data_IF_685931577179
#
_entry.id   IF_685931577179
#
_cell.length_a   1.000
_cell.length_b   1.000
_cell.length_c   1.000
_cell.angle_alpha   90.00
_cell.angle_beta   90.00
_cell.angle_gamma   90.00
#
_symmetry.space_group_name_H-M   'P 1'
#
loop_
_entity.id
_entity.type
_entity.pdbx_description
1 polymer ?
#
# COMPACT_ATOMS: atom_id res chain seq x y z
N UNK A 1 5.71 6.35 -9.66
CA UNK A 1 6.79 5.58 -8.53
C UNK A 1 7.01 4.10 -9.26
N UNK A 2 7.94 3.73 -8.72
CA UNK A 2 7.98 2.18 -8.31
C UNK A 2 8.47 1.79 -9.68
N UNK A 3 9.02 2.23 -10.53
CA UNK A 3 9.47 1.95 -11.71
C UNK A 3 10.18 0.62 -12.35
N UNK A 4 11.49 0.54 -10.64
CA UNK A 4 11.83 -0.63 -11.05
C UNK A 4 10.78 -2.10 -10.81
N UNK A 5 9.76 -2.19 -9.98
CA UNK A 5 8.78 -3.26 -9.57
C UNK A 5 8.17 -3.44 -10.41
N UNK A 6 7.52 -2.52 -11.37
CA UNK A 6 6.20 -2.46 -12.47
C UNK A 6 7.08 -1.90 -13.65
N UNK A 7 7.73 -2.06 -14.09
CA UNK A 7 8.58 -1.98 -15.56
C UNK A 7 7.69 -3.23 -16.27
N UNK A 8 7.60 -2.97 -17.88
CA UNK A 8 7.17 -3.92 -18.38
C UNK A 8 8.29 -5.10 -17.90
N UNK A 9 8.25 -6.64 -17.95
CA UNK A 9 8.66 -7.58 -17.91
C UNK A 9 8.85 -7.74 -16.35
N UNK A 10 8.81 -6.89 -15.19
CA UNK A 10 9.23 -7.15 -13.85
C UNK A 10 8.11 -7.98 -13.37
N UNK A 11 8.90 -8.74 -12.25
CA UNK A 11 8.08 -10.32 -11.86
C UNK A 11 6.23 -9.66 -11.06
N UNK A 12 6.75 -8.25 -10.27
CA UNK A 12 5.47 -8.22 -10.11
C UNK A 12 4.45 -7.75 -10.86
N UNK A 13 4.59 -6.80 -11.73
CA UNK A 13 4.02 -6.54 -12.76
C UNK A 13 3.33 -7.63 -13.21
N UNK A 14 4.70 -8.67 -14.14
CA UNK A 14 3.41 -10.10 -14.57
C UNK A 14 2.88 -10.81 -13.42
N UNK A 15 2.87 -10.80 -12.22
CA UNK A 15 2.11 -11.16 -11.34
C UNK A 15 0.56 -10.68 -11.10
N UNK A 16 0.71 -9.62 -11.41
CA UNK A 16 -0.47 -8.71 -11.59
C UNK A 16 -1.55 -8.89 -12.64
N UNK A 17 -0.78 -8.18 -13.68
CA UNK A 17 -1.29 -9.42 -15.14
C UNK A 17 -1.70 -10.57 -15.37
N UNK A 18 -0.98 -11.42 -14.86
CA UNK A 18 -1.81 -12.93 -14.76
C UNK A 18 -2.44 -12.78 -13.75
N UNK A 19 -2.74 -11.92 -13.28
CA UNK A 19 -3.67 -12.35 -11.56
C UNK A 19 -2.91 -13.55 -10.93
N UNK A 20 -1.51 -14.12 -10.72
CA UNK A 20 -1.01 -15.17 -10.24
C UNK A 20 -0.31 -14.83 -8.83
N UNK A 21 -0.88 -14.42 -7.70
CA UNK A 21 -0.17 -13.80 -6.36
C UNK A 21 -1.22 -14.53 -5.24
N UNK A 22 -0.57 -15.17 -4.35
CA UNK A 22 -1.39 -15.87 -3.23
C UNK A 22 -0.64 -14.60 -1.99
N UNK A 23 0.51 -14.36 -1.94
CA UNK A 23 0.96 -13.42 -0.63
C UNK A 23 2.46 -12.51 -1.35
N UNK A 24 1.84 -11.01 -1.33
CA UNK A 24 3.21 -10.62 -1.63
C UNK A 24 3.48 -9.49 -0.21
N UNK A 25 4.38 -9.16 0.14
CA UNK A 25 4.96 -8.56 1.11
C UNK A 25 5.94 -6.99 0.69
N UNK A 26 5.39 -5.42 0.94
CA UNK A 26 5.96 -4.65 0.50
C UNK A 26 6.77 -4.17 1.90
N UNK A 27 8.04 -4.08 1.51
CA UNK A 27 8.95 -3.48 2.61
C UNK A 27 9.54 -1.82 1.79
N UNK A 28 9.87 -1.30 2.71
CA UNK A 28 10.11 0.40 2.60
C UNK A 28 9.92 1.41 3.27
N UNK A 29 10.09 2.51 3.41
CA UNK A 29 10.36 4.12 4.19
C UNK A 29 8.68 4.25 4.36
N UNK A 30 8.49 4.62 5.55
CA UNK A 30 7.06 5.46 4.75
C UNK A 30 7.04 6.42 3.96
N UNK A 31 5.24 6.61 3.60
CA UNK A 31 5.33 7.73 2.54
C UNK A 31 5.59 6.88 1.13
N UNK A 32 6.66 6.11 0.90
CA UNK A 32 6.76 5.52 -0.40
C UNK A 32 5.58 4.32 -1.56
N UNK A 33 3.92 4.77 -0.86
CA UNK A 33 3.32 3.91 -1.45
C UNK A 33 3.12 3.00 -1.56
N UNK A 34 3.35 2.33 -0.42
CA UNK A 34 2.79 0.34 -0.02
C UNK A 34 1.42 -0.02 -0.02
N UNK A 35 0.69 0.72 0.46
CA UNK A 35 -1.06 1.36 0.70
C UNK A 35 -1.95 1.13 -0.70
N UNK A 36 -1.11 2.18 -1.03
CA UNK A 36 -1.71 2.76 -2.89
C UNK A 36 -1.29 1.54 -3.47
N UNK A 37 -0.11 0.83 -3.67
CA UNK A 37 0.07 0.22 -4.79
C UNK A 37 -0.71 -0.99 -4.51
N UNK A 38 -0.80 -1.49 -3.08
CA UNK A 38 -1.61 -2.99 -2.93
C UNK A 38 -3.19 -2.45 -3.29
N UNK A 39 -3.83 -0.81 -3.00
CA UNK A 39 -4.90 -0.78 -3.60
C UNK A 39 -4.80 -0.68 -5.07
N UNK A 40 -4.42 -0.42 -5.77
CA UNK A 40 -4.12 -0.54 -7.23
C UNK A 40 -4.37 -1.60 -7.91
N UNK A 41 -3.21 -2.92 -7.11
CA UNK A 41 -3.26 -4.35 -7.47
C UNK A 41 -4.44 -4.40 -7.51
N UNK A 42 -5.31 -4.87 -6.06
CA UNK A 42 -6.91 -4.98 -6.02
C UNK A 42 -7.72 -4.57 -6.73
N UNK A 43 -7.85 -3.22 -7.17
CA UNK A 43 -8.38 -2.61 -8.63
C UNK A 43 -8.18 -3.38 -9.46
N UNK A 44 -7.05 -3.62 -9.90
CA UNK A 44 -6.55 -4.16 -10.98
C UNK A 44 -7.08 -5.33 -11.25
N UNK A 45 -6.93 -6.33 -10.48
CA UNK A 45 -7.45 -7.78 -10.42
C UNK A 45 -8.88 -7.56 -9.82
N UNK A 46 -9.91 -6.74 -10.29
CA UNK A 46 -10.83 -6.78 -10.00
C UNK A 46 -11.23 -7.50 -8.44
N UNK A 47 -10.23 -7.60 -7.62
CA UNK A 47 -10.57 -7.95 -6.30
C UNK A 47 -11.19 -6.78 -5.17
N UNK A 48 -11.71 -7.69 -3.89
CA UNK A 48 -12.55 -6.41 -2.96
C UNK A 48 -11.13 -6.14 -2.22
N UNK A 49 -10.88 -4.64 -1.90
CA UNK A 49 -9.67 -4.23 -0.81
C UNK A 49 -10.18 -4.18 0.33
N UNK A 50 -9.44 -5.19 1.52
CA UNK A 50 -9.81 -4.65 3.22
C UNK A 50 -8.57 -4.62 3.70
N UNK A 51 -8.40 -3.74 4.45
CA UNK A 51 -7.34 -3.67 5.72
C UNK A 51 -7.42 -3.74 6.29
N UNK A 52 -6.36 -3.75 7.21
CA UNK A 52 -6.16 -4.25 8.94
C UNK A 52 -4.92 -3.61 8.78
N UNK A 53 -4.80 -3.11 10.09
CA UNK A 53 -3.57 -2.51 11.06
C UNK A 53 -2.91 -3.37 11.66
N UNK A 54 -1.50 -3.52 12.08
CA UNK A 54 -1.22 -4.45 12.83
C UNK A 54 -1.10 -3.84 14.24
N UNK A 55 -1.06 -2.68 14.60
CA UNK A 55 -1.37 -1.99 15.42
C UNK A 55 -2.40 -2.15 16.26
N UNK A 56 -3.79 -1.56 15.82
CA UNK A 56 -5.25 -1.65 16.38
C UNK A 56 -5.72 -2.76 15.79
N UNK A 57 -5.33 -3.74 14.80
CA UNK A 57 -6.50 -4.41 14.53
C UNK A 57 -6.28 -6.41 15.34
N UNK A 58 -7.43 -6.26 16.18
CA UNK A 58 -7.14 -8.00 16.80
C UNK A 58 -7.42 -8.95 16.49
N UNK A 59 -7.62 -10.31 17.16
CA UNK A 59 -7.74 -11.25 16.44
C UNK A 59 -9.30 -11.53 16.02
N UNK A 60 -10.15 -10.65 16.34
CA UNK A 60 -11.41 -11.10 15.96
C UNK A 60 -11.77 -10.17 14.78
N UNK A 61 -11.29 -8.81 14.70
CA UNK A 61 -11.13 -8.19 13.57
C UNK A 61 -10.61 -9.22 12.23
N UNK A 62 -9.35 -9.76 12.52
CA UNK A 62 -9.03 -10.64 11.58
C UNK A 62 -9.93 -11.65 10.90
N UNK A 63 -10.70 -12.52 12.31
CA UNK A 63 -11.47 -13.46 11.79
C UNK A 63 -13.09 -12.56 11.01
N UNK A 64 -13.38 -11.37 11.63
CA UNK A 64 -14.44 -10.58 10.71
C UNK A 64 -14.46 -10.63 9.43
N UNK A 65 -12.87 -9.93 8.68
CA UNK A 65 -12.40 -9.66 7.81
C UNK A 65 -12.54 -11.00 6.87
N UNK A 66 -12.13 -12.01 7.30
CA UNK A 66 -11.75 -13.40 6.54
C UNK A 66 -13.24 -13.83 6.48
N UNK A 67 -13.96 -13.78 7.78
CA UNK A 67 -15.76 -13.85 7.47
C UNK A 67 -16.07 -13.18 6.28
N UNK A 68 -16.40 -12.32 6.42
CA UNK A 68 -16.49 -11.22 5.19
C UNK A 68 -16.11 -11.50 3.77
N UNK A 69 -14.96 -12.20 3.59
CA UNK A 69 -14.30 -12.17 2.74
C UNK A 69 -15.02 -13.73 1.89
N UNK A 70 -14.84 -14.35 2.72
CA UNK A 70 -15.63 -15.93 2.06
C UNK A 70 -17.12 -15.73 1.79
N UNK A 71 -17.95 -14.83 2.04
CA UNK A 71 -18.96 -14.53 2.34
C UNK A 71 -19.01 -13.98 0.54
N UNK A 72 -17.79 -13.51 0.53
CA UNK A 72 -18.05 -12.61 -1.07
C UNK A 72 -17.84 -13.29 -1.97
N UNK A 73 -16.77 -14.38 -1.58
CA UNK A 73 -16.50 -15.23 -2.84
C UNK A 73 -17.31 -16.51 -2.95
N UNK A 74 -18.35 -16.32 -1.89
CA UNK A 74 -19.38 -17.53 -2.11
C UNK A 74 -20.48 -16.68 -3.07
N UNK A 75 -21.07 -15.75 -2.43
CA UNK A 75 -21.93 -14.83 -3.11
C UNK A 75 -21.81 -14.70 -4.54
N UNK A 76 -20.51 -13.93 -5.03
CA UNK A 76 -20.09 -13.20 -6.13
C UNK A 76 -19.26 -13.69 -6.86
N UNK A 77 -18.35 -14.80 -6.21
CA UNK A 77 -17.01 -15.32 -6.89
C UNK A 77 -16.45 -14.26 -6.74
N UNK A 78 -15.80 -13.34 -6.24
CA UNK A 78 -15.09 -12.39 -5.93
C UNK A 78 -14.35 -12.14 -5.22
N UNK A 79 -12.22 -12.12 -5.56
CA UNK A 79 -12.06 -12.47 -4.55
C UNK A 79 -11.35 -11.15 -3.79
N UNK A 80 -10.75 -11.35 -2.41
CA UNK A 80 -10.65 -10.24 -2.02
C UNK A 80 -8.73 -10.16 -1.65
N UNK A 81 -8.19 -9.09 -1.43
CA UNK A 81 -7.16 -8.73 -1.16
C UNK A 81 -7.16 -7.80 0.26
N UNK A 82 -6.57 -9.03 1.28
CA UNK A 82 -6.44 -8.21 2.73
C UNK A 82 -4.72 -7.31 2.78
N UNK A 83 -4.93 -6.21 3.42
CA UNK A 83 -4.33 -5.84 3.24
C UNK A 83 -3.40 -5.39 4.86
N UNK A 84 -2.45 -5.68 4.87
CA UNK A 84 -2.13 -5.65 6.48
C UNK A 84 -1.02 -4.31 6.73
N UNK A 85 -1.60 -3.62 7.00
CA UNK A 85 -0.45 -2.34 7.52
C UNK A 85 0.60 -2.69 8.68
N UNK A 86 1.76 -2.20 8.48
CA UNK A 86 2.37 -2.69 9.97
C UNK A 86 2.87 -3.77 10.07
N UNK A 87 3.04 -4.54 9.37
CA UNK A 87 2.97 -6.07 9.31
C UNK A 87 3.84 -7.00 10.44
N UNK A 88 5.10 -6.02 10.63
CA UNK A 88 6.10 -6.70 11.77
C UNK A 88 5.14 -6.41 13.10
N UNK A 89 4.00 -5.57 13.43
CA UNK A 89 3.49 -5.36 14.67
C UNK A 89 2.42 -6.93 14.75
N UNK A 90 2.48 -7.75 13.72
CA UNK A 90 1.01 -8.46 14.19
C UNK A 90 2.19 -9.66 15.19
N UNK A 91 1.39 -10.13 16.22
CA UNK A 91 1.88 -10.90 17.33
C UNK A 91 1.53 -12.02 16.59
N UNK A 92 1.75 -13.39 17.15
CA UNK A 92 2.02 -14.92 16.81
C UNK A 92 0.37 -15.04 16.86
N UNK A 93 -0.62 -14.95 17.74
CA UNK A 93 -1.77 -15.38 17.72
C UNK A 93 -2.71 -14.82 16.35
N UNK A 94 -2.47 -13.50 16.10
CA UNK A 94 -2.74 -13.20 15.15
C UNK A 94 -2.39 -13.46 13.38
N UNK A 95 -0.95 -13.66 13.43
CA UNK A 95 -0.53 -14.72 12.57
C UNK A 95 -1.12 -16.14 12.58
N UNK A 96 -1.28 -16.67 13.71
CA UNK A 96 -1.58 -18.37 13.58
C UNK A 96 -3.56 -18.46 13.06
N UNK A 97 -4.23 -17.29 13.48
CA UNK A 97 -5.08 -17.03 12.75
C UNK A 97 -4.95 -16.65 10.83
N UNK A 98 -4.70 -15.90 10.93
CA UNK A 98 -4.32 -15.79 9.30
C UNK A 98 -3.85 -16.45 8.48
N UNK A 99 -2.88 -17.55 8.49
CA UNK A 99 -1.81 -18.54 8.14
C UNK A 99 -2.99 -19.15 7.42
N UNK A 100 -3.78 -20.11 8.07
CA UNK A 100 -4.95 -20.97 7.36
C UNK A 100 -5.60 -20.80 6.03
N UNK A 101 -5.96 -19.51 6.41
CA UNK A 101 -6.46 -18.69 4.84
C UNK A 101 -5.56 -18.44 3.92
N UNK A 102 -4.34 -17.53 4.04
CA UNK A 102 -3.47 -17.59 3.00
C UNK A 102 -3.08 -18.62 2.38
N UNK A 103 -2.69 -19.97 2.92
CA UNK A 103 -2.61 -21.69 2.24
C UNK A 103 -3.40 -21.89 1.70
N UNK A 104 -4.71 -21.91 2.40
CA UNK A 104 -5.95 -22.04 1.22
C UNK A 104 -6.81 -21.00 0.41
N UNK A 105 -6.19 -19.37 0.22
CA UNK A 105 -6.12 -18.94 -0.90
C UNK A 105 -7.74 -18.52 -0.88
N UNK A 106 -7.84 -18.21 0.67
CA UNK A 106 -9.20 -17.63 0.92
C UNK A 106 -9.16 -16.31 0.46
N UNK A 107 -8.25 -15.70 0.65
CA UNK A 107 -7.83 -14.13 0.37
C UNK A 107 -6.06 -13.90 0.16
N UNK A 108 -6.17 -13.07 -0.71
CA UNK A 108 -5.06 -12.97 -1.40
C UNK A 108 -4.65 -12.40 -0.66
N UNK A 109 -3.03 -12.23 -0.07
CA UNK A 109 -2.03 -11.35 0.97
C UNK A 109 -1.26 -9.85 0.59
N UNK A 110 -1.48 -8.83 0.91
CA UNK A 110 -0.09 -7.98 0.85
C UNK A 110 0.17 -7.72 2.33
N UNK A 111 1.39 -7.65 2.93
CA UNK A 111 1.62 -7.15 4.18
C UNK A 111 2.79 -5.72 3.55
N UNK A 112 2.89 -5.10 4.49
CA UNK A 112 3.54 -3.43 4.54
C UNK A 112 4.08 -3.76 5.74
N UNK A 113 5.46 -3.40 5.56
CA UNK A 113 6.34 -3.25 6.76
C UNK A 113 7.18 -1.85 6.12
N UNK A 114 7.99 -1.32 7.21
CA UNK A 114 8.94 -0.49 7.15
C UNK A 114 10.29 -0.99 7.85
N UNK A 115 10.18 -2.23 8.78
CA UNK A 115 11.33 -2.82 9.04
C UNK A 115 11.51 -4.41 8.25
N UNK A 116 12.81 -4.35 8.03
CA UNK A 116 13.51 -5.94 6.81
C UNK A 116 12.38 -7.22 7.16
N UNK A 117 11.58 -7.48 6.52
CA UNK A 117 10.95 -8.90 6.77
C UNK A 117 11.72 -10.02 7.46
N UNK A 118 12.89 -10.23 6.63
CA UNK A 118 13.21 -11.42 7.21
C UNK A 118 14.27 -11.32 8.42
N UNK A 119 14.24 -10.23 9.26
CA UNK A 119 14.42 -10.10 10.72
C UNK A 119 13.09 -9.85 12.10
N UNK A 120 12.08 -9.27 10.76
CA UNK A 120 10.80 -8.90 11.48
C UNK A 120 9.93 -9.83 11.91
N UNK A 121 9.98 -11.01 10.88
CA UNK A 121 8.97 -12.02 11.14
C UNK A 121 9.49 -13.37 11.33
N UNK A 122 8.67 -14.16 12.83
CA UNK A 122 9.07 -15.04 13.52
C UNK A 122 8.51 -16.46 12.43
N UNK A 123 7.40 -16.09 11.15
CA UNK A 123 6.67 -17.58 10.54
C UNK A 123 7.60 -18.06 9.94
N UNK A 124 8.48 -19.36 9.79
CA UNK A 124 8.50 -19.51 8.62
C UNK A 124 7.80 -19.56 7.56
N UNK A 125 6.33 -19.70 7.80
CA UNK A 125 5.13 -20.06 6.63
C UNK A 125 5.06 -18.61 6.25
N UNK A 126 5.45 -17.75 6.75
CA UNK A 126 5.23 -15.96 5.87
C UNK A 126 6.62 -16.03 5.20
N UNK A 127 7.46 -16.93 5.09
CA UNK A 127 8.86 -16.82 3.98
C UNK A 127 8.30 -17.50 2.44
N UNK A 128 6.95 -17.78 2.58
CA UNK A 128 6.65 -18.24 1.02
C UNK A 128 6.28 -16.94 0.49
N UNK A 129 6.18 -15.69 0.72
CA UNK A 129 5.58 -14.35 0.46
C UNK A 129 6.60 -13.65 -0.40
N UNK A 130 6.79 -13.50 -1.77
CA UNK A 130 7.12 -12.60 -2.22
C UNK A 130 7.70 -11.17 -1.88
N UNK A 131 8.62 -10.76 -1.67
CA UNK A 131 9.42 -9.27 -0.77
C UNK A 131 9.69 -8.44 -2.14
N UNK A 132 9.38 -7.52 -2.21
CA UNK A 132 8.92 -6.47 -2.95
C UNK A 132 9.71 -5.00 -1.94
N UNK A 133 11.11 -4.63 -2.41
CA UNK A 133 11.86 -3.74 -1.76
C UNK A 133 10.69 -2.48 -2.28
N UNK A 134 10.24 -1.32 -1.46
CA UNK A 134 9.77 -0.12 -2.39
C UNK A 134 10.62 0.96 -2.23
N UNK A 135 11.45 1.83 -2.93
CA UNK A 135 12.40 2.77 -3.16
C UNK A 135 11.30 4.07 -2.11
N UNK A 136 12.47 4.96 -1.78
CA UNK A 136 11.96 6.46 -1.86
C UNK A 136 11.15 7.09 -2.88
N UNK A 137 10.47 8.03 -2.83
CA UNK A 137 10.33 8.41 -3.90
C UNK A 137 10.51 9.09 -4.49
N UNK A 138 11.15 9.62 -5.83
CA UNK A 138 12.29 10.64 -6.02
C UNK A 138 11.33 11.96 -6.21
N UNK A 139 12.65 12.85 -6.15
CA UNK A 139 11.62 14.62 -6.12
C UNK A 139 11.45 14.59 -7.01
N UNK A 140 11.50 14.52 -8.24
CA UNK A 140 10.63 14.81 -9.76
C UNK A 140 9.51 14.27 -9.50
N UNK A 141 9.01 12.94 -9.37
CA UNK A 141 7.83 12.10 -9.04
C UNK A 141 7.20 12.86 -8.27
N UNK A 142 7.77 13.52 -6.72
CA UNK A 142 7.11 14.25 -6.01
C UNK A 142 6.59 15.59 -6.29
N UNK A 143 7.97 15.84 -7.04
CA UNK A 143 7.60 17.22 -7.80
C UNK A 143 6.04 17.39 -8.17
N UNK A 144 5.68 16.24 -9.17
CA UNK A 144 4.63 15.59 -10.48
C UNK A 144 3.76 15.16 -9.46
N UNK A 145 3.77 14.90 -8.17
CA UNK A 145 2.46 14.70 -7.38
C UNK A 145 1.89 15.77 -6.88
N UNK A 146 2.68 16.57 -6.55
CA UNK A 146 1.97 17.81 -5.90
C UNK A 146 1.48 18.85 -6.92
N UNK A 147 1.81 19.03 -7.74
CA UNK A 147 1.26 19.48 -9.40
C UNK A 147 -0.13 19.20 -9.50
N UNK A 148 0.07 17.41 -9.32
CA UNK A 148 -1.25 17.17 -9.69
C UNK A 148 -2.61 17.42 -8.53
N UNK A 149 -2.16 17.47 -7.17
CA UNK A 149 -2.43 17.69 -6.50
C UNK A 149 -3.62 19.01 -6.50
N UNK A 150 -2.15 19.89 -6.76
CA UNK A 150 -2.89 21.28 -6.86
C UNK A 150 -3.73 21.42 -7.88
N UNK A 151 -3.93 21.05 -9.37
CA UNK A 151 -4.75 20.73 -10.36
C UNK A 151 -5.91 19.88 -10.06
N UNK A 152 -5.89 18.99 -9.08
CA UNK A 152 -7.21 18.39 -8.85
C UNK A 152 -8.48 19.00 -7.83
N UNK A 153 -9.36 19.26 -8.58
CA UNK A 153 -10.58 19.99 -8.02
C UNK A 153 -11.28 18.99 -7.08
N UNK A 154 -11.72 17.97 -7.39
CA UNK A 154 -12.05 16.74 -6.52
C UNK A 154 -11.70 16.29 -5.50
N UNK A 155 -10.26 15.44 -5.54
CA UNK A 155 -9.87 15.09 -4.76
C UNK A 155 -8.39 15.65 -4.17
N UNK A 156 -8.24 16.80 -4.79
CA UNK A 156 -7.00 17.60 -4.24
C UNK A 156 -7.45 18.83 -3.71
N UNK A 157 -6.41 20.21 -4.30
CA UNK A 157 -6.46 21.19 -3.67
C UNK A 157 -6.95 22.29 -4.55
N UNK A 158 -8.07 21.86 -6.13
CA UNK A 158 -7.72 22.54 -6.98
C UNK A 158 -8.70 23.56 -6.87
N UNK A 159 -9.61 23.26 -5.75
CA UNK A 159 -10.84 24.06 -5.62
C UNK A 159 -10.11 25.69 -5.41
N UNK A 160 -9.17 25.40 -4.39
CA UNK A 160 -8.43 26.81 -3.94
C UNK A 160 -7.84 27.40 -4.72
N UNK A 161 -7.95 27.19 -6.06
CA UNK A 161 -6.85 27.99 -7.28
C UNK A 161 -5.79 28.93 -6.56
N UNK A 162 -4.99 28.52 -6.08
CA UNK A 162 -3.73 28.87 -5.64
C UNK A 162 -2.34 28.74 -6.98
N UNK A 163 -1.99 29.49 -7.38
CA UNK A 163 -0.78 29.02 -7.98
C UNK A 163 -0.01 29.54 -7.32
N UNK A 164 1.18 28.30 -7.22
CA UNK A 164 2.42 27.51 -6.70
C UNK A 164 3.66 27.85 -7.59
N UNK A 165 4.68 28.87 -6.87
CA UNK A 165 6.10 28.99 -8.34
C UNK A 165 6.55 27.77 -8.21
N UNK A 166 7.46 26.64 -9.45
CA UNK A 166 7.94 25.92 -9.59
C UNK A 166 9.35 25.87 -8.55
N UNK A 167 9.67 26.63 -7.87
CA UNK A 167 11.12 26.69 -7.29
C UNK A 167 10.07 26.24 -5.72
N UNK A 168 8.63 26.68 -5.41
CA UNK A 168 8.33 26.00 -4.02
C UNK A 168 8.00 24.44 -3.53
N UNK A 169 7.54 24.43 -5.55
CA UNK A 169 6.96 22.64 -5.59
C UNK A 169 7.96 22.07 -5.20
N UNK A 170 8.81 22.16 -5.96
CA UNK A 170 10.68 21.64 -5.72
C UNK A 170 11.08 21.97 -4.65
N UNK A 171 10.88 22.71 -3.68
CA UNK A 171 11.24 23.01 -2.22
C UNK A 171 11.01 21.88 -1.26
N UNK A 172 9.08 21.63 -1.56
CA UNK A 172 8.58 20.80 -0.97
C UNK A 172 9.09 19.63 -1.44
N UNK A 173 9.39 19.32 -2.34
CA UNK A 173 9.44 17.99 -2.81
C UNK A 173 11.04 17.12 -1.95
N UNK A 174 12.22 18.61 -2.09
CA UNK A 174 13.11 18.37 -1.96
C UNK A 174 13.29 17.76 -0.14
N UNK A 175 12.04 18.43 0.63
CA UNK A 175 11.80 18.52 1.76
C UNK A 175 11.52 17.41 2.47
N UNK A 176 10.67 16.39 1.60
CA UNK A 176 9.79 15.71 2.08
C UNK A 176 11.21 14.19 2.17
N UNK A 177 12.09 14.32 1.73
CA UNK A 177 12.71 13.09 1.76
C UNK A 177 11.88 12.02 1.48
N UNK A 178 12.03 11.47 -0.17
CA UNK A 178 11.14 10.57 -0.83
C UNK A 178 9.74 9.84 0.04
N UNK A 179 8.71 11.00 1.04
CA UNK A 179 7.68 10.64 1.44
C UNK A 179 6.85 11.56 1.43
N UNK A 180 5.80 10.86 -0.22
CA UNK A 180 5.24 11.42 -0.18
C UNK A 180 3.40 11.88 0.28
N UNK A 181 3.51 11.56 1.65
CA UNK A 181 2.70 11.52 2.46
C UNK A 181 2.70 12.63 3.09
N UNK A 182 4.24 13.03 3.60
CA UNK A 182 4.99 14.33 4.20
C UNK A 182 4.77 15.68 3.40
N UNK A 183 5.22 14.98 1.30
CA UNK A 183 4.95 16.01 0.88
C UNK A 183 3.74 16.79 0.40
N UNK A 184 2.44 15.83 0.29
CA UNK A 184 1.30 16.63 0.63
C UNK A 184 0.60 17.14 1.87
N UNK A 185 1.02 16.42 3.09
CA UNK A 185 0.26 17.59 4.24
C UNK A 185 1.28 18.88 4.35
N UNK A 186 2.52 18.62 3.49
CA UNK A 186 3.64 19.95 3.08
C UNK A 186 2.50 21.21 2.56
N UNK A 187 2.15 20.51 1.49
CA UNK A 187 1.09 21.56 0.70
C UNK A 187 -0.10 21.48 1.14
N UNK A 188 -0.69 21.14 1.50
CA UNK A 188 -2.15 21.36 2.38
C UNK A 188 -1.83 22.67 3.34
N UNK A 189 -0.87 22.17 4.14
CA UNK A 189 -0.67 23.30 5.01
C UNK A 189 -0.41 24.61 4.80
N UNK A 190 0.45 24.60 3.13
CA UNK A 190 1.31 25.81 2.47
C UNK A 190 -0.38 26.36 1.92
N UNK A 191 -1.13 26.31 1.65
CA UNK A 191 -2.36 26.28 0.88
C UNK A 191 -3.16 26.70 1.38
N UNK A 192 -3.49 26.45 2.83
CA UNK A 192 -4.34 26.36 3.95
C UNK A 192 -3.98 27.85 4.88
N UNK A 193 -3.14 27.93 4.40
CA UNK A 193 -2.36 29.30 5.18
C UNK A 193 -2.05 30.05 4.77
N UNK A 194 -2.70 30.76 3.39
CA UNK A 194 -2.58 31.56 2.87
C UNK A 194 -3.85 32.32 2.38
#
# INVERSE_FOLDING_TARGET
>A
GQKHLLASGKLLRRAIETDRFTSLIFYGPPGCGKTTLAAVIARTTNAHFMMLNGVESNVADIREKIAQAQMRMSMHGRKTVLFVDELHRFNKAQQDVLLPHLEKGTVRFIGATTENPYYAMNSPRMYRSQVFPLEPVPEEELAALLKRALADEVRGLGAFRVDMEEDALNHLAAKADGDARKALTALEVAVLST
#
